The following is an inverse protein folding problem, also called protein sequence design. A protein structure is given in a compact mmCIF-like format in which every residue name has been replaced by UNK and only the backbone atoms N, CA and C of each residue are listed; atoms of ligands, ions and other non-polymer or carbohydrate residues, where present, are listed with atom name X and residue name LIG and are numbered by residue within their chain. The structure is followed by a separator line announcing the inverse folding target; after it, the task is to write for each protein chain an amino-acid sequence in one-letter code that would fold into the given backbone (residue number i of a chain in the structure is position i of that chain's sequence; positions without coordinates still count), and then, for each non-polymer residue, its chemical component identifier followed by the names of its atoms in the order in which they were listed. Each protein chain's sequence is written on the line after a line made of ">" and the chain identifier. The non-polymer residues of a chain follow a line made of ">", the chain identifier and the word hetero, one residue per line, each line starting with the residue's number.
data_IF_971308569457
#
_entry.id   IF_971308569457
#
_cell.length_a   1.000
_cell.length_b   1.000
_cell.length_c   1.000
_cell.angle_alpha   90.00
_cell.angle_beta   90.00
_cell.angle_gamma   90.00
#
_symmetry.space_group_name_H-M   'P 1'
#
loop_
_entity.id
_entity.type
_entity.pdbx_description
1 polymer ?
#
# COMPACT_ATOMS: atom_id res chain seq x y z
N UNK A 1 12.93 -6.99 -21.87
CA UNK A 1 11.17 -7.92 -21.56
C UNK A 1 10.74 -6.53 -20.31
N UNK A 2 9.45 -6.59 -20.20
CA UNK A 2 9.00 -5.90 -19.58
C UNK A 2 8.71 -6.97 -18.01
N UNK A 3 9.35 -6.54 -17.01
CA UNK A 3 8.82 -7.63 -15.71
C UNK A 3 7.35 -7.77 -15.78
N UNK A 4 6.99 -9.20 -15.35
CA UNK A 4 5.68 -9.47 -15.71
C UNK A 4 4.79 -8.69 -14.87
N UNK A 5 5.01 -8.57 -13.46
CA UNK A 5 4.06 -7.78 -12.91
C UNK A 5 3.80 -6.18 -13.29
N UNK A 6 5.02 -5.65 -13.85
CA UNK A 6 4.75 -4.08 -14.44
C UNK A 6 2.91 -3.51 -14.61
N UNK A 7 2.53 -4.29 -15.90
CA UNK A 7 1.44 -3.50 -16.24
C UNK A 7 0.38 -4.05 -15.38
N UNK A 8 0.40 -4.83 -14.19
CA UNK A 8 -0.83 -5.24 -13.83
C UNK A 8 -0.42 -4.27 -12.25
N UNK A 9 0.88 -4.05 -11.83
CA UNK A 9 1.36 -2.57 -11.03
C UNK A 9 0.64 -1.45 -11.63
N UNK A 10 1.10 -1.45 -12.73
CA UNK A 10 0.53 0.38 -13.44
C UNK A 10 -1.23 0.46 -12.97
N UNK A 11 -1.77 -0.85 -13.62
CA UNK A 11 -3.10 -0.59 -13.58
C UNK A 11 -4.14 -0.51 -11.93
N UNK A 12 -3.04 -1.63 -11.06
CA UNK A 12 -3.65 -1.55 -9.58
C UNK A 12 -2.90 -0.21 -8.99
N UNK A 13 -1.71 0.43 -9.18
CA UNK A 13 -1.96 1.92 -8.97
C UNK A 13 -2.86 3.15 -9.21
N UNK A 14 -2.82 3.04 -11.00
CA UNK A 14 -4.24 4.12 -11.23
C UNK A 14 -5.40 3.66 -10.32
N UNK A 15 -5.75 2.62 -9.98
CA UNK A 15 -7.14 2.25 -9.17
C UNK A 15 -6.74 2.40 -7.54
N UNK A 16 -5.82 2.96 -7.48
CA UNK A 16 -5.09 3.45 -6.05
C UNK A 16 -5.37 4.99 -6.48
N UNK A 17 -4.85 5.94 -7.48
CA UNK A 17 -5.59 7.02 -7.91
C UNK A 17 -6.59 7.35 -7.76
N UNK A 18 -7.41 6.35 -8.56
CA UNK A 18 -9.24 6.66 -8.37
C UNK A 18 -9.67 6.70 -6.84
N UNK A 19 -9.20 5.72 -6.32
CA UNK A 19 -9.98 5.86 -4.81
C UNK A 19 -9.32 7.15 -3.87
N UNK A 20 -8.33 7.72 -3.95
CA UNK A 20 -7.94 8.96 -3.58
C UNK A 20 -8.75 9.93 -3.98
N UNK A 21 -9.09 10.36 -5.45
CA UNK A 21 -9.74 11.67 -5.68
C UNK A 21 -10.44 11.95 -5.23
N UNK A 22 -11.74 10.88 -4.81
CA UNK A 22 -12.95 11.71 -3.80
C UNK A 22 -12.52 12.86 -2.74
N UNK A 23 -11.00 12.05 -2.04
CA UNK A 23 -10.20 12.99 -0.73
C UNK A 23 -9.81 14.24 -1.27
N UNK A 24 -9.82 14.51 -2.92
CA UNK A 24 -8.83 15.66 -3.22
C UNK A 24 -9.79 16.75 -2.88
N UNK A 25 -9.15 17.84 -1.97
CA UNK A 25 -10.04 19.38 -2.19
C UNK A 25 -11.12 19.01 -0.98
N UNK A 26 -11.65 17.57 -0.31
CA UNK A 26 -12.63 17.40 0.43
C UNK A 26 -11.77 17.88 1.87
N UNK A 27 -12.79 18.17 3.05
CA UNK A 27 -12.62 18.51 4.77
C UNK A 27 -11.59 16.85 4.40
N UNK A 28 -10.28 17.60 5.06
CA UNK A 28 -9.16 16.74 5.98
C UNK A 28 -9.50 16.19 7.05
N UNK A 29 -10.23 15.00 7.06
CA UNK A 29 -10.25 14.05 8.35
C UNK A 29 -9.04 13.30 8.76
N UNK A 30 -7.93 14.26 9.33
CA UNK A 30 -6.87 13.27 10.02
C UNK A 30 -7.22 12.73 10.85
N UNK A 31 -7.08 11.07 10.69
CA UNK A 31 -6.57 10.45 12.29
C UNK A 31 -5.54 10.09 12.49
N UNK A 32 -5.06 10.12 13.63
CA UNK A 32 -3.67 9.95 14.67
C UNK A 32 -3.64 8.06 14.34
N UNK A 33 -2.34 7.87 13.66
CA UNK A 33 -2.02 7.00 14.40
C UNK A 33 -1.27 6.55 15.56
N UNK A 34 -1.15 5.10 15.75
CA UNK A 34 -0.34 5.06 17.46
C UNK A 34 0.79 5.01 17.71
N UNK A 35 1.63 6.18 16.13
CA UNK A 35 3.24 6.67 16.92
C UNK A 35 2.40 8.46 16.74
N UNK A 36 1.68 8.81 16.72
CA UNK A 36 0.93 10.35 16.18
C UNK A 36 1.20 10.79 15.26
N UNK A 37 1.65 10.02 14.07
CA UNK A 37 1.81 10.30 12.79
C UNK A 37 0.43 10.73 12.26
N UNK A 38 0.67 11.73 11.16
CA UNK A 38 -1.06 11.57 10.87
C UNK A 38 -1.05 11.07 9.48
N UNK A 39 -2.41 10.23 9.49
CA UNK A 39 -2.91 9.17 8.67
C UNK A 39 -4.33 9.95 8.03
N UNK A 40 -4.28 10.00 6.48
CA UNK A 40 -6.07 10.49 5.87
C UNK A 40 -6.66 9.45 5.47
N UNK A 41 -7.66 9.42 5.12
CA UNK A 41 -8.66 8.60 4.99
C UNK A 41 -8.22 8.73 3.43
N UNK A 42 -7.66 9.37 2.37
CA UNK A 42 -7.11 8.70 1.30
C UNK A 42 -5.72 8.09 1.44
N UNK A 43 -4.96 8.24 2.39
CA UNK A 43 -3.92 7.05 2.41
C UNK A 43 -4.17 6.16 3.23
N UNK A 44 -5.57 5.40 3.73
CA UNK A 44 -5.86 4.18 3.64
C UNK A 44 -6.59 3.65 2.62
N UNK A 45 -7.29 4.62 2.04
CA UNK A 45 -8.06 3.91 0.66
C UNK A 45 -7.25 3.76 0.08
N UNK A 46 -5.99 4.26 -0.16
CA UNK A 46 -4.53 3.91 -1.54
C UNK A 46 -4.14 2.41 -1.08
N UNK A 47 -3.66 2.46 0.77
CA UNK A 47 -3.17 1.20 0.91
C UNK A 47 -4.14 0.56 0.71
N UNK A 48 -5.32 0.38 1.01
CA UNK A 48 -6.32 -1.21 0.86
C UNK A 48 -6.30 -1.26 -0.26
N UNK A 49 -6.51 -0.83 -1.29
CA UNK A 49 -6.26 -1.05 -2.86
C UNK A 49 -5.16 -1.62 -3.37
N UNK A 50 -3.82 -1.00 -2.76
CA UNK A 50 -2.93 -1.51 -3.15
C UNK A 50 -2.13 -3.05 -2.29
N UNK A 51 -2.48 -2.93 -1.37
CA UNK A 51 -2.50 -4.33 0.10
C UNK A 51 -3.36 -5.37 -0.33
N UNK A 52 -4.39 -4.80 -1.09
CA UNK A 52 -5.17 -6.50 -1.32
C UNK A 52 -4.33 -6.92 -2.81
N UNK A 53 -4.62 -5.91 -3.81
CA UNK A 53 -4.09 -6.33 -4.90
C UNK A 53 -2.89 -7.13 -5.37
N UNK A 54 -1.71 -6.15 -4.42
CA UNK A 54 -0.21 -6.53 -4.49
C UNK A 54 -0.50 -8.21 -4.02
N UNK A 55 -0.95 -8.51 -2.89
CA UNK A 55 -1.14 -9.73 -1.99
C UNK A 55 -2.44 -10.92 -3.59
N UNK A 56 -2.85 -10.27 -4.23
CA UNK A 56 -4.23 -10.88 -5.04
C UNK A 56 -2.95 -11.29 -6.61
N UNK A 57 -1.91 -10.71 -6.40
CA UNK A 57 -1.02 -10.53 -7.45
C UNK A 57 -0.08 -11.85 -7.53
N UNK A 58 0.35 -11.85 -6.22
CA UNK A 58 1.35 -12.98 -6.13
C UNK A 58 1.05 -12.97 -4.06
N UNK A 59 0.58 -13.80 -3.90
CA UNK A 59 0.36 -14.18 -2.27
C UNK A 59 1.91 -15.04 -1.61
N UNK A 60 3.08 -15.25 -2.76
CA UNK A 60 4.36 -15.59 -2.08
C UNK A 60 4.75 -14.33 -2.12
N UNK A 61 4.59 -13.15 -2.02
CA UNK A 61 5.49 -11.91 -2.33
C UNK A 61 4.99 -11.26 -1.03
N UNK A 62 5.83 -11.10 0.48
CA UNK A 62 5.33 -10.32 1.13
C UNK A 62 5.15 -8.64 0.78
N UNK A 63 4.06 -8.42 1.78
CA UNK A 63 4.17 -6.57 1.15
C UNK A 63 4.13 -5.57 2.48
N UNK A 64 5.12 -4.73 2.51
CA UNK A 64 5.64 -4.22 3.60
C UNK A 64 4.97 -2.28 3.30
N UNK A 65 3.76 -2.20 4.29
CA UNK A 65 3.67 -0.80 3.78
C UNK A 65 3.51 -0.17 5.18
N UNK A 66 3.75 1.63 4.78
CA UNK A 66 3.82 2.63 5.75
C UNK A 66 2.57 2.04 6.92
N UNK A 67 1.12 2.22 6.14
CA UNK A 67 0.16 1.75 7.00
C UNK A 67 0.15 0.25 7.62
N UNK A 68 0.83 -0.43 7.34
CA UNK A 68 1.20 -1.97 8.03
C UNK A 68 2.87 -2.73 8.14
N UNK A 69 3.51 -1.79 8.97
CA UNK A 69 4.87 -1.93 9.36
C UNK A 69 4.93 -2.63 10.29
N UNK A 70 4.41 -3.39 11.12
CA UNK A 70 4.73 -3.79 12.41
C UNK A 70 5.39 -5.00 12.67
N UNK A 71 5.87 -5.85 10.96
CA UNK A 71 6.29 -7.04 11.24
C UNK A 71 7.82 -7.20 11.38
N UNK A 72 8.40 -7.95 12.07
CA UNK A 72 9.21 -8.13 13.08
C UNK A 72 10.38 -7.75 12.29
N UNK A 73 11.53 -6.97 12.48
CA UNK A 73 12.52 -7.21 11.78
C UNK A 73 13.45 -8.52 11.52
N UNK A 74 12.95 -9.63 12.89
CA UNK A 74 13.26 -11.23 12.48
C UNK A 74 12.57 -11.93 11.17
N UNK A 75 11.68 -11.59 10.87
CA UNK A 75 11.15 -12.22 10.60
C UNK A 75 11.08 -11.74 8.90
N UNK A 76 11.13 -10.24 8.24
CA UNK A 76 11.44 -9.46 6.97
C UNK A 76 12.72 -9.48 6.89
N UNK A 77 13.68 -9.86 7.60
CA UNK A 77 15.14 -9.45 7.55
C UNK A 77 15.65 -11.10 6.19
N UNK A 78 15.02 -12.27 6.47
CA UNK A 78 15.22 -13.05 5.36
C UNK A 78 14.46 -13.15 3.89
N UNK A 79 13.69 -11.74 3.69
CA UNK A 79 12.87 -11.62 2.61
C UNK A 79 14.06 -11.31 1.71
N UNK A 80 13.88 -11.91 0.46
CA UNK A 80 14.97 -11.77 -0.80
C UNK A 80 13.90 -11.06 -1.48
N UNK A 81 12.43 -10.96 -1.50
CA UNK A 81 12.24 -10.24 -2.40
C UNK A 81 10.33 -9.79 -1.79
N UNK A 82 9.82 -8.36 -1.97
CA UNK A 82 8.91 -8.06 -0.97
C UNK A 82 8.36 -7.06 -1.84
N UNK A 83 7.20 -6.28 -2.11
CA UNK A 83 6.72 -5.18 -2.18
C UNK A 83 6.23 -4.14 -1.03
N UNK A 84 7.16 -2.87 -1.17
CA UNK A 84 7.27 -1.77 -0.92
C UNK A 84 6.10 -0.77 -0.85
N UNK A 85 5.35 -0.02 -0.16
CA UNK A 85 4.56 0.82 -0.77
C UNK A 85 3.90 1.95 0.52
#
# INVERSE_FOLDING_TARGET
>A
MSHPYLSSVIDLVRQAGEAILPHWRSELVVQAKADESPVTVADMAAHQVLVDGLKALDSGIPVLSEEDCEVPLAERAGWTRWWLV
#
